data_IF_500711362699
#
_entry.id   IF_500711362699
#
_cell.length_a   1.000
_cell.length_b   1.000
_cell.length_c   1.000
_cell.angle_alpha   90.00
_cell.angle_beta   90.00
_cell.angle_gamma   90.00
#
_symmetry.space_group_name_H-M   'P 1'
#
loop_
_entity.id
_entity.type
_entity.pdbx_description
1 polymer ?
#
# COMPACT_ATOMS: atom_id res chain seq x y z
N UNK A 1 2.73 21.53 -43.03
CA UNK A 1 2.83 20.21 -42.80
C UNK A 1 3.90 20.24 -41.04
N UNK A 2 4.24 21.60 -40.11
CA UNK A 2 4.53 21.78 -39.43
C UNK A 2 3.07 21.81 -38.24
N UNK A 3 1.83 22.11 -38.50
CA UNK A 3 1.46 21.62 -37.28
C UNK A 3 0.58 20.56 -37.24
N UNK A 4 0.83 19.71 -38.34
CA UNK A 4 0.24 18.28 -37.89
C UNK A 4 1.39 17.26 -37.28
N UNK A 5 2.70 17.66 -38.03
CA UNK A 5 3.67 16.95 -37.19
C UNK A 5 4.04 17.50 -35.36
N UNK A 6 3.61 18.80 -35.44
CA UNK A 6 3.56 19.30 -33.76
C UNK A 6 2.27 18.34 -32.84
N UNK A 7 0.87 18.39 -33.58
CA UNK A 7 0.00 17.73 -32.80
C UNK A 7 0.00 16.17 -33.07
N UNK A 8 0.79 15.44 -33.84
CA UNK A 8 1.54 14.50 -33.48
C UNK A 8 2.06 14.21 -31.87
N UNK A 9 2.71 14.91 -32.16
CA UNK A 9 4.05 14.99 -31.34
C UNK A 9 3.22 15.49 -29.81
N UNK A 10 2.35 16.24 -29.39
CA UNK A 10 1.72 16.48 -28.68
C UNK A 10 0.91 15.34 -28.23
N UNK A 11 -0.12 14.70 -29.39
CA UNK A 11 -0.75 13.30 -28.43
C UNK A 11 -0.04 12.23 -27.94
N UNK A 12 1.03 11.95 -28.64
CA UNK A 12 2.30 10.82 -28.77
C UNK A 12 2.85 11.03 -27.12
N UNK A 13 2.79 12.40 -26.82
CA UNK A 13 3.39 12.92 -25.38
C UNK A 13 2.39 12.15 -24.01
N UNK A 14 1.04 12.84 -24.75
CA UNK A 14 -0.40 12.36 -23.96
C UNK A 14 -0.09 11.30 -23.35
N UNK A 15 -0.24 10.66 -24.39
CA UNK A 15 -0.06 9.25 -24.34
C UNK A 15 0.65 8.43 -23.22
N UNK A 16 1.85 8.64 -23.18
CA UNK A 16 3.38 8.03 -22.24
C UNK A 16 2.70 8.51 -20.62
N UNK A 17 1.73 9.34 -20.65
CA UNK A 17 2.01 9.95 -19.29
C UNK A 17 0.72 9.01 -18.34
N UNK A 18 -0.26 8.61 -19.31
CA UNK A 18 -1.96 7.74 -18.98
C UNK A 18 -1.53 6.46 -18.49
N UNK A 19 0.03 5.41 -18.89
CA UNK A 19 0.29 3.89 -18.46
C UNK A 19 1.31 4.10 -17.49
N UNK A 20 2.00 5.69 -16.88
CA UNK A 20 3.41 5.07 -16.00
C UNK A 20 2.69 4.87 -14.35
N UNK A 21 2.70 3.82 -14.25
CA UNK A 21 2.69 3.35 -12.96
C UNK A 21 3.50 3.83 -11.94
N UNK A 22 3.59 4.70 -11.00
CA UNK A 22 4.96 4.92 -9.91
C UNK A 22 5.03 3.27 -9.61
N UNK A 23 6.19 3.03 -9.44
CA UNK A 23 7.19 1.88 -9.04
C UNK A 23 7.93 1.96 -7.62
N UNK A 24 7.87 1.74 -6.71
CA UNK A 24 8.48 1.25 -5.46
C UNK A 24 9.42 0.28 -4.92
N UNK A 25 10.38 0.35 -4.44
CA UNK A 25 11.17 -0.29 -3.95
C UNK A 25 10.37 -1.03 -2.43
N UNK A 26 10.61 -2.48 -2.35
CA UNK A 26 10.48 -2.43 0.01
C UNK A 26 10.53 -1.60 0.46
N UNK A 27 10.66 -1.50 1.21
CA UNK A 27 11.49 -1.17 2.30
C UNK A 27 11.29 -1.81 3.55
N UNK A 28 12.61 -2.00 4.39
CA UNK A 28 12.66 -3.39 5.07
C UNK A 28 12.94 -3.12 6.30
N UNK A 29 12.77 -3.49 7.34
CA UNK A 29 13.01 -3.02 8.99
C UNK A 29 12.79 -1.92 9.38
N UNK A 30 11.27 -1.13 8.84
CA UNK A 30 11.14 0.04 9.48
C UNK A 30 9.64 -0.35 9.75
N UNK A 31 8.97 0.66 10.46
CA UNK A 31 7.96 0.51 11.23
C UNK A 31 6.82 2.22 10.79
N UNK A 32 5.83 1.52 10.25
CA UNK A 32 4.83 3.24 10.09
C UNK A 32 3.42 2.65 10.94
N UNK A 33 3.51 4.58 11.23
CA UNK A 33 2.19 4.21 11.79
C UNK A 33 1.06 5.32 10.72
N UNK A 34 -0.07 4.46 10.75
CA UNK A 34 -1.18 5.88 10.30
C UNK A 34 -2.40 5.71 10.79
N UNK A 35 -2.78 6.98 10.97
CA UNK A 35 -4.65 6.90 11.14
C UNK A 35 -5.12 6.92 9.79
N UNK A 36 -6.46 5.93 10.35
CA UNK A 36 -6.98 5.97 9.19
C UNK A 36 -8.58 6.08 9.23
N UNK A 37 -8.98 7.09 8.70
CA UNK A 37 -10.47 7.19 8.77
C UNK A 37 -11.64 6.44 8.74
N UNK A 38 -11.52 5.61 7.77
CA UNK A 38 -12.36 4.09 7.29
C UNK A 38 -11.36 2.67 6.33
N UNK A 39 -10.90 2.48 7.17
CA UNK A 39 -10.86 0.61 6.66
C UNK A 39 -11.61 -0.09 6.48
N UNK A 40 -11.72 -1.06 5.24
CA UNK A 40 -12.86 -2.37 5.26
C UNK A 40 -11.60 -3.20 5.38
N UNK A 41 -12.02 -4.35 6.28
CA UNK A 41 -11.40 -5.28 6.76
C UNK A 41 -12.03 -6.74 6.11
N UNK A 42 -11.83 -7.53 5.34
CA UNK A 42 -12.29 -8.53 4.42
C UNK A 42 -13.99 -8.43 4.18
N UNK A 43 -14.47 -7.22 4.18
CA UNK A 43 -15.58 -6.77 3.59
C UNK A 43 -16.52 -6.06 5.16
N UNK A 44 -15.69 -6.11 6.13
CA UNK A 44 -16.29 -4.97 7.55
C UNK A 44 -15.53 -3.94 6.99
N UNK A 45 -16.39 -3.14 7.90
CA UNK A 45 -15.83 -1.81 7.48
C UNK A 45 -15.46 -1.13 8.79
N UNK A 46 -14.46 -0.19 9.36
CA UNK A 46 -14.43 0.01 10.73
C UNK A 46 -14.03 1.40 10.41
N UNK A 47 -14.36 2.60 11.59
CA UNK A 47 -13.83 3.87 11.32
C UNK A 47 -12.75 3.74 12.56
N UNK A 48 -11.97 5.41 12.08
CA UNK A 48 -10.89 6.09 13.11
C UNK A 48 -10.02 5.17 13.79
N UNK A 49 -9.41 3.95 13.12
CA UNK A 49 -8.49 3.34 13.36
C UNK A 49 -6.80 3.70 13.05
N UNK A 50 -5.75 3.19 14.01
CA UNK A 50 -4.62 3.43 13.91
C UNK A 50 -4.15 1.97 13.11
N UNK A 51 -3.23 1.94 12.07
CA UNK A 51 -2.84 1.00 11.66
C UNK A 51 -1.21 1.21 11.60
N UNK A 52 -0.50 0.09 12.25
CA UNK A 52 0.67 0.00 13.04
C UNK A 52 1.14 -1.15 12.04
N UNK A 53 2.18 -1.02 11.14
CA UNK A 53 2.63 -1.85 9.94
C UNK A 53 4.24 -1.87 10.25
N UNK A 54 5.01 -2.77 10.27
CA UNK A 54 6.09 -3.41 10.64
C UNK A 54 6.95 -4.12 9.49
N UNK A 55 7.97 -3.96 9.10
CA UNK A 55 8.63 -4.57 7.85
C UNK A 55 9.57 -5.38 8.71
N UNK A 56 10.28 -6.33 8.46
CA UNK A 56 11.57 -7.54 9.00
C UNK A 56 11.97 -8.13 8.20
N UNK A 57 12.89 -7.97 7.50
CA UNK A 57 13.67 -8.62 7.31
C UNK A 57 14.05 -9.67 7.94
N UNK A 58 14.39 -10.98 6.95
CA UNK A 58 15.05 -12.67 7.15
C UNK A 58 16.20 -12.52 8.21
N UNK A 59 16.17 -13.20 9.21
CA UNK A 59 17.69 -13.37 9.80
C UNK A 59 18.34 -14.83 8.74
N UNK A 60 19.25 -14.02 8.00
CA UNK A 60 19.66 -15.51 6.88
C UNK A 60 20.34 -16.74 7.34
N UNK A 61 20.73 -16.39 9.02
CA UNK A 61 20.93 -17.82 9.41
C UNK A 61 20.11 -18.86 10.07
N UNK A 62 18.68 -18.41 10.39
CA UNK A 62 17.48 -19.12 10.79
C UNK A 62 16.46 -19.19 9.09
N UNK A 63 15.90 -18.05 8.44
CA UNK A 63 15.13 -17.83 7.90
C UNK A 63 15.20 -16.92 6.39
N UNK A 64 14.99 -17.09 5.20
CA UNK A 64 15.14 -16.07 4.21
C UNK A 64 13.86 -15.71 3.94
N UNK A 65 12.33 -15.52 5.35
CA UNK A 65 11.20 -14.84 5.10
C UNK A 65 11.12 -13.88 5.73
N UNK A 66 11.09 -13.06 4.44
CA UNK A 66 10.26 -11.78 4.93
C UNK A 66 8.90 -11.36 5.41
N UNK A 67 8.73 -10.70 6.22
CA UNK A 67 7.87 -10.74 7.27
C UNK A 67 7.29 -9.01 7.24
N UNK A 68 5.82 -8.77 7.30
CA UNK A 68 5.27 -7.50 7.64
C UNK A 68 4.63 -8.21 9.28
N UNK A 69 4.90 -7.60 9.93
CA UNK A 69 3.67 -7.49 11.22
C UNK A 69 2.80 -6.50 11.01
N UNK A 70 1.25 -6.80 11.29
CA UNK A 70 0.14 -5.84 11.16
C UNK A 70 -0.74 -5.61 12.30
N UNK A 71 -0.71 -4.56 12.80
CA UNK A 71 -1.79 -3.94 14.07
C UNK A 71 -2.80 -2.94 13.64
N UNK A 72 -3.87 -3.36 13.68
CA UNK A 72 -5.08 -2.08 13.45
C UNK A 72 -5.92 -2.25 14.75
N UNK A 73 -5.76 -1.28 15.61
CA UNK A 73 -6.83 -1.09 16.34
C UNK A 73 -7.26 0.40 16.44
N UNK A 74 -8.87 0.46 16.95
CA UNK A 74 -9.43 1.56 17.07
C UNK A 74 -8.11 2.47 18.35
N UNK A 75 -8.92 3.62 18.14
CA UNK A 75 -8.52 4.51 19.31
C UNK A 75 -8.33 4.56 20.85
N UNK A 76 -9.59 3.46 21.46
CA UNK A 76 -9.21 3.27 22.55
C UNK A 76 -8.06 1.82 22.49
N UNK A 77 -7.36 1.62 21.74
CA UNK A 77 -5.95 0.54 21.82
C UNK A 77 -6.87 -0.88 21.06
N UNK A 78 -7.94 -0.92 21.67
CA UNK A 78 -8.52 -2.32 21.27
C UNK A 78 -8.29 -3.10 19.54
N UNK A 79 -7.39 -4.06 19.73
CA UNK A 79 -6.91 -4.80 18.45
C UNK A 79 -8.57 -5.12 17.91
N UNK A 80 -8.29 -4.47 16.48
CA UNK A 80 -9.57 -5.40 15.42
C UNK A 80 -8.70 -6.40 14.85
N UNK A 81 -7.64 -5.97 14.14
CA UNK A 81 -7.09 -7.09 13.36
C UNK A 81 -5.30 -7.01 13.87
N UNK A 82 -4.80 -7.99 14.05
CA UNK A 82 -3.39 -8.16 13.84
C UNK A 82 -2.96 -9.76 13.60
N UNK A 83 -1.90 -9.75 12.90
CA UNK A 83 -1.37 -11.10 12.20
C UNK A 83 0.24 -10.00 11.93
N UNK A 84 1.09 -11.76 12.07
CA UNK A 84 2.06 -11.47 10.66
C UNK A 84 2.29 -12.28 9.58
N UNK A 85 2.19 -11.58 8.58
CA UNK A 85 2.49 -11.82 6.97
C UNK A 85 3.68 -12.34 6.71
N UNK A 86 4.11 -13.42 6.05
CA UNK A 86 5.09 -14.02 5.65
C UNK A 86 5.01 -14.14 4.14
N UNK A 87 6.43 -14.02 3.43
CA UNK A 87 6.88 -13.62 2.25
C UNK A 87 6.39 -12.58 1.27
N UNK A 88 5.87 -11.63 2.21
CA UNK A 88 5.47 -10.35 1.58
C UNK A 88 6.57 -9.00 1.98
N UNK A 89 5.93 -7.83 1.15
CA UNK A 89 7.10 -6.82 1.48
C UNK A 89 5.77 -5.59 2.11
N UNK A 90 6.69 -4.54 2.66
CA UNK A 90 6.10 -3.41 2.76
C UNK A 90 6.49 -2.32 1.44
N UNK A 91 5.75 -1.52 1.47
CA UNK A 91 5.99 -0.12 -0.23
C UNK A 91 5.34 1.15 0.42
N UNK A 92 6.43 1.47 0.39
CA UNK A 92 5.69 3.18 0.41
C UNK A 92 6.10 3.93 -0.68
N UNK A 93 4.76 4.85 -1.19
CA UNK A 93 5.03 5.28 -2.26
C UNK A 93 5.57 7.07 -2.32
N UNK A 94 5.77 7.83 -2.74
CA UNK A 94 5.85 9.04 -3.17
C UNK A 94 4.62 9.93 -2.98
N UNK A 95 3.56 9.49 -3.12
CA UNK A 95 2.09 9.84 -3.06
C UNK A 95 1.54 9.73 -1.61
N UNK A 96 2.54 8.77 -0.82
CA UNK A 96 2.29 8.47 0.66
C UNK A 96 0.92 7.49 0.67
N UNK A 97 1.02 6.73 -0.69
CA UNK A 97 0.13 5.67 -0.53
C UNK A 97 1.25 4.23 0.22
N UNK A 98 0.69 3.19 0.82
CA UNK A 98 1.30 2.46 1.60
C UNK A 98 0.71 1.38 1.60
N UNK A 99 1.54 0.06 0.55
CA UNK A 99 1.29 -1.29 0.22
C UNK A 99 1.77 -2.35 1.36
N UNK A 100 1.05 -3.49 1.51
CA UNK A 100 1.81 -4.72 2.18
C UNK A 100 1.42 -5.69 1.05
N UNK A 101 2.19 -6.65 0.47
CA UNK A 101 1.79 -7.41 -0.42
C UNK A 101 3.00 -8.45 -1.13
N UNK A 102 2.31 -9.17 -2.05
CA UNK A 102 3.71 -9.74 -3.24
C UNK A 102 3.81 -8.99 -3.78
N UNK A 103 5.09 -9.07 -5.23
CA UNK A 103 4.54 -8.87 -6.26
C UNK A 103 3.46 -8.93 -6.95
N UNK A 104 3.18 -8.09 -7.77
CA UNK A 104 1.81 -8.05 -8.50
C UNK A 104 0.45 -8.70 -7.31
N UNK A 105 0.50 -8.79 -6.20
CA UNK A 105 -0.41 -8.98 -5.45
C UNK A 105 -0.51 -8.37 -4.10
N UNK A 106 -1.43 -6.86 -3.92
CA UNK A 106 -1.89 -6.33 -2.74
C UNK A 106 -3.14 -6.91 -1.82
N UNK A 107 -2.22 -7.13 -0.51
CA UNK A 107 -2.85 -7.55 0.24
C UNK A 107 -3.57 -6.23 1.53
N UNK A 108 -2.93 -4.83 1.35
CA UNK A 108 -3.72 -4.20 2.42
C UNK A 108 -3.06 -3.03 1.22
N UNK A 109 -3.92 -2.07 1.53
CA UNK A 109 -3.45 -0.54 0.88
C UNK A 109 -4.03 0.30 2.09
N UNK A 110 -3.45 1.54 2.47
CA UNK A 110 -3.65 2.15 2.75
C UNK A 110 -3.44 3.79 1.78
N UNK A 111 -4.28 4.52 1.38
CA UNK A 111 -4.13 5.52 0.25
C UNK A 111 -4.87 7.25 0.58
N UNK A 112 -4.34 7.69 0.14
CA UNK A 112 -5.23 9.24 0.56
C UNK A 112 -6.15 9.03 -0.49
N UNK A 113 -7.77 9.64 0.12
CA UNK A 113 -8.85 10.57 -0.85
C UNK A 113 -8.19 11.52 -1.20
N UNK A 114 -8.77 12.01 -2.17
CA UNK A 114 -9.38 13.90 -2.36
C UNK A 114 -9.02 14.84 -1.20
N UNK A 115 -9.73 14.35 -0.13
CA UNK A 115 -9.94 15.33 0.98
C UNK A 115 -8.29 14.95 1.60
N UNK A 116 -7.27 14.33 1.53
CA UNK A 116 -6.27 14.05 2.01
C UNK A 116 -6.28 13.09 3.29
N UNK A 117 -7.35 12.44 3.30
CA UNK A 117 -7.55 11.51 4.68
C UNK A 117 -7.28 10.21 4.25
N UNK A 118 -6.72 9.61 5.14
CA UNK A 118 -6.30 8.21 4.64
C UNK A 118 -7.42 7.44 4.86
N UNK A 119 -7.44 6.12 4.02
CA UNK A 119 -8.73 5.18 3.52
C UNK A 119 -7.89 4.05 3.60
N UNK A 120 -7.96 2.93 4.06
CA UNK A 120 -6.98 1.11 4.23
C UNK A 120 -8.26 0.15 3.16
N UNK A 121 -7.98 -1.04 2.77
CA UNK A 121 -8.43 -1.77 2.92
C UNK A 121 -7.88 -3.31 3.00
N UNK A 122 -8.17 -3.78 3.58
CA UNK A 122 -7.14 -5.11 3.96
C UNK A 122 -8.35 -6.36 2.88
N UNK A 123 -7.39 -6.97 2.04
CA UNK A 123 -8.22 -8.65 1.45
C UNK A 123 -6.66 -9.53 1.10
N UNK A 124 -6.94 -10.35 2.05
CA UNK A 124 -5.31 -11.23 2.37
C UNK A 124 -5.49 -12.22 0.97
N UNK A 125 -6.28 -12.82 1.12
CA UNK A 125 -6.75 -13.76 -0.10
C UNK A 125 -7.14 -13.23 -1.49
N UNK A 126 -8.19 -12.42 -1.63
CA UNK A 126 -8.77 -11.92 -2.51
C UNK A 126 -7.61 -10.68 -3.42
N UNK A 127 -7.03 -10.35 -2.26
CA UNK A 127 -6.34 -9.03 -2.54
C UNK A 127 -6.74 -7.53 -3.12
N UNK A 128 -6.19 -6.33 -3.62
CA UNK A 128 -6.87 -5.33 -3.60
C UNK A 128 -6.47 -5.14 -4.90
N UNK A 129 -7.41 -4.47 -5.30
CA UNK A 129 -7.37 -3.98 -6.99
C UNK A 129 -8.33 -2.57 -7.05
#
# INVERSE_FOLDING_TARGET
>A
MKLKILLTLILLNFTLFLFAQETTKPINDVEIERTVSIIDIEGKKYENVKVNLKSISPDYFISDIYRVKVNITTEEGKSLWKKTLKNVYLYVFSNGQVQVGKPNFDMIVLYKNDTGIFTGKVREKEGVY
#
